data_IF_721554623668
#
_entry.id   IF_721554623668
#
_cell.length_a   1.000
_cell.length_b   1.000
_cell.length_c   1.000
_cell.angle_alpha   90.00
_cell.angle_beta   90.00
_cell.angle_gamma   90.00
#
_symmetry.space_group_name_H-M   'P 1'
#
loop_
_entity.id
_entity.type
_entity.pdbx_description
1 polymer ?
#
# COMPACT_ATOMS: atom_id res chain seq x y z
N UNK A 1 -9.63 -5.54 33.17
CA UNK A 1 -10.26 -6.48 32.02
C UNK A 1 -9.36 -6.36 30.80
N UNK A 2 -8.64 -7.37 30.65
CA UNK A 2 -7.50 -7.46 29.55
C UNK A 2 -8.04 -7.52 28.69
N UNK A 3 -7.66 -6.70 27.90
CA UNK A 3 -8.64 -6.09 26.15
C UNK A 3 -7.58 -7.66 25.33
N UNK A 4 -8.42 -8.76 25.47
CA UNK A 4 -8.00 -9.56 24.22
C UNK A 4 -7.32 -8.81 23.15
N UNK A 5 -6.32 -8.61 22.68
CA UNK A 5 -6.25 -8.08 21.38
C UNK A 5 -5.72 -9.04 20.21
N UNK A 6 -6.77 -8.74 19.50
CA UNK A 6 -7.18 -9.78 18.31
C UNK A 6 -5.98 -9.54 17.29
N UNK A 7 -5.61 -10.99 17.26
CA UNK A 7 -4.38 -11.63 17.17
C UNK A 7 -4.23 -11.93 15.75
N UNK A 8 -5.27 -11.94 15.19
CA UNK A 8 -5.38 -11.86 13.71
C UNK A 8 -5.40 -10.70 12.76
N UNK A 9 -5.11 -9.30 13.87
CA UNK A 9 -5.58 -8.04 12.94
C UNK A 9 -3.84 -8.17 12.83
N UNK A 10 -3.07 -7.62 11.15
CA UNK A 10 -1.48 -7.36 10.67
C UNK A 10 -1.24 -6.23 11.05
N UNK A 11 -1.89 -5.40 12.18
CA UNK A 11 -1.44 -4.22 12.34
C UNK A 11 -1.75 -3.53 13.68
N UNK A 12 -1.00 -2.57 14.38
CA UNK A 12 -0.52 -2.58 16.06
C UNK A 12 -0.92 -1.10 15.51
N UNK A 13 -1.54 -0.19 16.79
CA UNK A 13 -1.39 0.87 16.94
C UNK A 13 -0.90 1.31 17.32
N UNK A 14 -0.53 2.73 17.13
CA UNK A 14 0.95 3.81 17.75
C UNK A 14 1.08 4.24 19.03
N UNK A 15 -0.43 3.85 20.07
CA UNK A 15 -0.68 4.07 20.82
C UNK A 15 -0.49 2.67 21.76
N UNK A 16 -0.28 1.55 21.40
CA UNK A 16 -0.13 0.50 21.71
C UNK A 16 1.24 -0.31 22.19
N UNK A 17 1.57 0.06 20.49
CA UNK A 17 3.45 0.17 20.50
C UNK A 17 4.01 1.06 21.18
N UNK A 18 3.70 2.16 21.84
CA UNK A 18 4.36 2.80 23.14
C UNK A 18 4.14 2.59 24.30
N UNK A 19 3.21 1.92 24.41
CA UNK A 19 3.08 1.04 25.56
C UNK A 19 4.07 -0.11 25.94
N UNK A 20 3.85 -0.81 24.82
CA UNK A 20 4.97 -2.29 24.71
C UNK A 20 6.64 -1.53 24.22
N UNK A 21 6.75 -0.83 24.25
CA UNK A 21 8.05 -0.18 24.09
C UNK A 21 8.46 -0.15 25.68
N UNK A 22 7.69 0.78 26.85
CA UNK A 22 8.39 0.30 27.97
C UNK A 22 8.37 -0.83 28.52
N UNK A 23 7.96 -1.82 28.16
CA UNK A 23 8.12 -3.04 28.56
C UNK A 23 8.92 -3.85 27.96
N UNK A 24 9.83 -3.31 27.24
CA UNK A 24 10.58 -4.13 26.46
C UNK A 24 10.38 -5.28 25.64
N UNK A 25 9.37 -5.71 25.49
CA UNK A 25 8.74 -6.77 25.20
C UNK A 25 8.52 -7.05 23.30
N UNK A 26 8.38 -6.67 22.58
CA UNK A 26 8.35 -6.38 21.26
C UNK A 26 9.78 -6.02 19.97
N UNK A 27 10.15 -6.99 19.22
CA UNK A 27 11.11 -5.99 18.25
C UNK A 27 10.43 -5.12 17.21
N UNK A 28 11.29 -3.82 17.39
CA UNK A 28 10.78 -3.18 16.30
C UNK A 28 12.00 -2.78 15.25
N UNK A 29 11.27 -2.72 13.98
CA UNK A 29 11.68 -2.98 12.56
C UNK A 29 11.49 -1.44 12.13
N UNK A 30 12.87 -0.86 11.41
CA UNK A 30 12.69 0.50 10.59
C UNK A 30 13.43 -0.16 9.65
N UNK A 31 12.66 -0.08 8.37
CA UNK A 31 13.03 -0.41 7.27
C UNK A 31 13.11 0.91 6.23
N UNK A 32 13.65 2.06 6.74
CA UNK A 32 14.07 3.12 6.09
C UNK A 32 15.64 3.20 5.84
N UNK A 33 16.14 3.75 4.99
CA UNK A 33 17.99 4.03 4.70
C UNK A 33 18.40 3.96 6.28
N UNK A 34 19.65 3.53 5.87
CA UNK A 34 20.45 3.96 6.61
C UNK A 34 20.73 5.33 7.69
N UNK A 35 20.55 6.11 7.02
CA UNK A 35 20.69 7.30 6.80
C UNK A 35 19.54 8.28 7.48
N UNK A 36 18.70 7.60 7.06
CA UNK A 36 17.11 8.55 7.67
C UNK A 36 16.75 7.98 9.11
N UNK A 37 17.47 6.37 9.71
CA UNK A 37 17.51 5.64 11.06
C UNK A 37 18.37 6.50 11.89
N UNK A 38 19.92 7.10 11.47
CA UNK A 38 20.87 7.07 12.22
C UNK A 38 20.17 8.90 12.03
N UNK A 39 19.45 9.57 11.66
CA UNK A 39 18.78 10.74 12.25
C UNK A 39 18.00 10.86 12.78
N UNK A 40 16.90 9.94 13.34
CA UNK A 40 16.55 9.62 14.76
C UNK A 40 15.75 8.03 14.27
N UNK A 41 15.10 7.73 14.89
CA UNK A 41 14.03 6.53 15.05
C UNK A 41 13.26 6.14 16.32
N UNK A 42 11.92 5.35 16.13
CA UNK A 42 11.45 4.89 17.36
C UNK A 42 12.37 4.15 18.28
N UNK A 43 12.06 4.55 19.56
CA UNK A 43 13.07 4.26 20.35
C UNK A 43 13.53 3.02 20.30
N UNK A 44 14.04 1.97 20.39
CA UNK A 44 14.54 0.52 20.42
C UNK A 44 14.29 -0.12 19.10
N UNK A 45 13.94 0.95 18.32
CA UNK A 45 14.28 0.26 17.14
C UNK A 45 15.70 -0.26 16.60
N UNK A 46 15.57 -1.29 15.52
CA UNK A 46 16.60 -2.10 14.70
C UNK A 46 16.25 -1.59 13.90
N UNK A 47 17.47 -1.23 12.11
CA UNK A 47 17.06 -0.92 11.14
C UNK A 47 17.67 -1.71 9.82
N UNK A 48 16.29 -2.12 9.15
CA UNK A 48 16.38 -3.24 7.91
C UNK A 48 16.40 -2.58 6.77
N UNK A 49 16.68 -1.99 6.44
CA UNK A 49 16.68 -1.00 4.79
C UNK A 49 16.15 -1.85 4.00
N UNK A 50 14.98 -1.95 3.78
CA UNK A 50 14.20 -2.51 2.48
C UNK A 50 15.05 -3.32 1.40
N UNK A 51 16.42 -2.37 0.86
CA UNK A 51 17.16 -3.11 -0.17
C UNK A 51 18.02 -4.42 0.45
N UNK A 52 18.00 -4.38 1.32
CA UNK A 52 18.80 -5.58 1.82
C UNK A 52 17.68 -6.98 1.91
N UNK A 53 16.94 -6.88 2.27
CA UNK A 53 15.86 -8.17 1.67
C UNK A 53 15.85 -8.53 0.48
N UNK A 54 15.57 -7.01 -0.39
CA UNK A 54 14.95 -7.45 -1.94
C UNK A 54 16.48 -7.89 -2.54
N UNK A 55 17.99 -7.56 -2.30
CA UNK A 55 18.89 -8.55 -2.81
C UNK A 55 18.69 -9.53 -2.74
N UNK A 56 18.75 -10.44 -1.95
CA UNK A 56 18.21 -11.88 -1.86
C UNK A 56 16.78 -11.93 -0.80
N UNK A 57 15.68 -12.21 -1.04
CA UNK A 57 14.37 -12.89 -0.76
C UNK A 57 13.88 -13.94 -0.83
N UNK A 58 15.53 -14.64 -0.67
CA UNK A 58 15.29 -16.46 -0.37
C UNK A 58 14.62 -16.50 1.32
N UNK A 59 14.32 -17.88 0.90
CA UNK A 59 14.01 -18.04 2.29
C UNK A 59 14.84 -18.33 3.37
N UNK A 60 15.99 -19.16 2.88
CA UNK A 60 17.06 -18.80 3.80
C UNK A 60 17.89 -17.77 3.72
N UNK A 61 17.74 -16.72 2.84
CA UNK A 61 18.33 -15.14 3.37
C UNK A 61 17.16 -14.50 4.44
N UNK A 62 16.00 -14.88 4.42
CA UNK A 62 15.17 -13.71 5.16
C UNK A 62 15.09 -14.61 6.56
N UNK A 63 15.35 -15.88 6.80
CA UNK A 63 15.14 -16.48 7.92
C UNK A 63 17.03 -16.06 8.58
N UNK A 64 17.96 -15.64 7.97
CA UNK A 64 19.34 -15.04 8.42
C UNK A 64 19.19 -13.58 8.60
N UNK A 65 18.49 -13.19 8.24
CA UNK A 65 17.76 -11.65 8.63
C UNK A 65 17.10 -11.54 9.89
N UNK A 66 16.38 -12.12 9.96
CA UNK A 66 15.41 -12.36 11.01
C UNK A 66 16.51 -13.17 12.50
N UNK A 67 17.16 -14.02 12.26
CA UNK A 67 18.18 -14.35 13.56
C UNK A 67 19.20 -12.80 13.66
N UNK A 68 19.75 -12.64 12.50
CA UNK A 68 20.74 -11.26 13.09
C UNK A 68 20.18 -10.29 13.49
N UNK A 69 18.33 -10.33 13.58
CA UNK A 69 18.07 -9.27 14.21
C UNK A 69 17.29 -9.23 15.36
N UNK A 70 17.45 -10.54 15.85
CA UNK A 70 17.45 -11.04 17.05
C UNK A 70 15.69 -11.46 17.13
N UNK A 71 15.17 -12.40 15.96
CA UNK A 71 13.97 -13.00 15.88
C UNK A 71 14.00 -14.41 16.12
N UNK A 72 13.45 -15.02 17.07
CA UNK A 72 13.09 -15.97 17.27
C UNK A 72 11.50 -16.26 16.46
N UNK A 73 11.21 -17.57 16.56
CA UNK A 73 9.47 -17.82 16.21
C UNK A 73 8.41 -17.26 16.93
N UNK A 74 8.50 -17.06 18.34
CA UNK A 74 8.10 -16.08 19.34
C UNK A 74 8.27 -15.00 19.42
N UNK A 75 8.95 -14.17 18.90
CA UNK A 75 9.60 -12.94 19.47
C UNK A 75 7.97 -11.89 18.43
N UNK A 76 7.75 -10.88 19.14
CA UNK A 76 6.80 -10.41 18.40
C UNK A 76 7.58 -9.02 17.95
N UNK A 77 7.08 -8.91 17.03
CA UNK A 77 7.49 -7.61 15.88
C UNK A 77 6.74 -6.89 14.96
N UNK A 78 7.21 -5.38 14.95
CA UNK A 78 6.75 -4.39 14.50
C UNK A 78 7.45 -4.18 13.35
N UNK A 79 6.91 -3.57 12.45
CA UNK A 79 7.48 -3.12 11.20
C UNK A 79 6.99 -1.88 11.08
N UNK A 80 7.93 -0.55 11.00
CA UNK A 80 7.10 0.70 10.25
C UNK A 80 8.44 1.32 8.87
N UNK A 81 7.62 2.02 8.69
CA UNK A 81 8.49 2.95 7.71
C UNK A 81 8.06 4.36 7.63
N UNK A 82 8.93 4.87 6.82
CA UNK A 82 7.91 6.85 6.46
C UNK A 82 7.40 7.06 4.69
N UNK A 83 6.66 5.76 4.39
CA UNK A 83 5.86 5.70 3.15
C UNK A 83 5.03 5.02 3.12
N UNK A 84 4.21 5.48 3.94
CA UNK A 84 2.70 5.23 3.99
C UNK A 84 2.91 3.72 4.62
N UNK A 85 3.45 2.60 4.78
CA UNK A 85 3.42 1.76 5.45
C UNK A 85 3.84 0.36 3.76
N UNK A 86 4.18 0.89 3.05
CA UNK A 86 4.43 0.27 1.65
C UNK A 86 5.80 -0.46 2.02
N UNK A 87 6.97 0.12 2.49
CA UNK A 87 8.23 -0.42 2.42
C UNK A 87 7.69 -1.83 3.96
N UNK A 88 7.31 -1.91 4.91
CA UNK A 88 7.09 -2.58 5.60
C UNK A 88 6.39 -2.87 5.97
N UNK A 89 5.14 -3.09 4.64
CA UNK A 89 4.17 -4.62 4.01
C UNK A 89 4.86 -5.60 3.78
N UNK A 90 6.00 -5.39 2.85
CA UNK A 90 6.96 -5.93 1.91
C UNK A 90 7.83 -6.85 3.27
N UNK A 91 8.00 -6.20 4.05
CA UNK A 91 9.29 -7.14 5.12
C UNK A 91 7.97 -8.14 6.26
N UNK A 92 6.89 -7.47 6.80
CA UNK A 92 5.95 -8.03 7.19
C UNK A 92 5.35 -9.08 6.67
N UNK A 93 5.09 -9.05 5.18
CA UNK A 93 4.92 -10.74 4.37
C UNK A 93 5.74 -11.05 3.93
N UNK A 94 7.20 -10.89 3.91
CA UNK A 94 8.32 -12.01 4.25
C UNK A 94 8.68 -12.30 4.94
N UNK A 95 8.32 -12.10 6.53
CA UNK A 95 8.51 -12.65 7.88
C UNK A 95 7.21 -13.84 7.69
N UNK A 96 6.09 -13.41 7.42
CA UNK A 96 4.80 -14.10 7.18
C UNK A 96 5.17 -15.57 6.67
N UNK A 97 5.66 -15.06 5.23
CA UNK A 97 6.00 -16.00 4.00
C UNK A 97 6.69 -17.02 4.77
N UNK A 98 8.11 -17.01 5.62
CA UNK A 98 8.86 -17.87 6.16
C UNK A 98 8.53 -18.52 7.40
N UNK A 99 7.62 -17.61 7.70
CA UNK A 99 5.98 -18.60 8.85
C UNK A 99 6.37 -18.13 9.99
N UNK A 100 6.99 -16.69 9.86
CA UNK A 100 6.58 -15.85 11.61
C UNK A 100 5.06 -15.37 11.35
N UNK A 101 4.69 -15.52 12.91
CA UNK A 101 3.25 -15.37 13.11
C UNK A 101 2.89 -13.91 13.76
N UNK A 102 3.58 -13.48 14.56
CA UNK A 102 3.49 -12.31 15.72
C UNK A 102 3.87 -11.62 14.90
N UNK A 103 3.91 -11.15 13.60
CA UNK A 103 4.41 -9.44 12.99
C UNK A 103 3.25 -9.02 12.81
N UNK A 104 3.51 -7.64 12.87
CA UNK A 104 2.46 -6.71 12.58
C UNK A 104 2.99 -5.21 11.57
N UNK A 105 2.37 -4.57 11.06
CA UNK A 105 2.50 -3.13 10.58
C UNK A 105 2.00 -1.97 11.30
N UNK A 106 3.23 -0.82 11.91
CA UNK A 106 2.82 0.17 12.71
C UNK A 106 1.05 0.75 12.07
N UNK A 107 0.60 1.45 12.36
CA UNK A 107 -0.41 1.89 12.13
C UNK A 107 -0.20 3.53 11.37
N UNK A 108 0.83 3.96 11.62
CA UNK A 108 1.25 5.10 11.30
C UNK A 108 2.73 5.20 10.58
N UNK A 109 3.03 6.28 9.77
CA UNK A 109 4.20 6.19 9.04
C UNK A 109 5.59 6.96 10.28
N UNK A 110 6.52 7.38 10.54
CA UNK A 110 7.46 7.58 11.29
C UNK A 110 7.57 8.83 11.29
N UNK A 111 6.95 9.95 10.46
CA UNK A 111 6.86 11.23 10.78
C UNK A 111 5.47 11.42 11.11
N UNK A 112 4.61 10.84 11.03
CA UNK A 112 3.54 10.70 12.24
C UNK A 112 3.20 10.04 13.04
N UNK A 113 4.27 8.97 13.63
CA UNK A 113 5.04 9.13 14.88
C UNK A 113 5.54 10.14 15.75
N UNK A 114 6.33 11.24 15.22
CA UNK A 114 6.97 12.37 15.85
C UNK A 114 5.99 13.22 15.92
N UNK A 115 4.89 13.59 14.97
CA UNK A 115 3.80 14.39 15.19
C UNK A 115 2.96 14.29 16.34
N UNK A 116 2.99 13.05 16.57
CA UNK A 116 2.22 12.69 17.91
C UNK A 116 2.91 12.81 19.39
N UNK A 117 4.01 13.15 19.13
CA UNK A 117 4.88 13.59 20.25
C UNK A 117 5.76 12.58 20.59
N UNK A 118 5.78 11.80 20.37
CA UNK A 118 6.42 10.50 20.53
C UNK A 118 7.58 9.94 20.54
N UNK A 119 7.81 9.34 21.24
CA UNK A 119 9.51 9.36 21.89
C UNK A 119 10.68 8.86 20.79
N UNK A 120 11.68 9.57 20.02
CA UNK A 120 12.62 8.75 18.95
C UNK A 120 14.22 8.97 19.87
N UNK A 121 14.94 8.23 19.12
CA UNK A 121 16.21 7.85 19.56
C UNK A 121 17.06 7.83 18.49
N UNK A 122 18.54 8.34 18.93
CA UNK A 122 19.66 7.73 17.77
C UNK A 122 20.23 6.72 18.56
N UNK A 123 20.21 6.26 19.46
CA UNK A 123 21.14 5.34 20.11
C UNK A 123 20.32 4.07 19.18
N UNK A 124 21.59 3.08 18.74
CA UNK A 124 21.43 1.57 18.15
C UNK A 124 21.19 0.52 19.56
N UNK A 125 20.52 0.25 19.07
CA UNK A 125 20.26 -1.05 20.85
C UNK A 125 21.55 -1.85 20.21
N UNK A 126 22.09 -2.74 21.00
CA UNK A 126 22.72 -3.82 20.66
C UNK A 126 21.89 -5.16 20.83
N UNK A 127 21.91 -6.27 19.73
CA UNK A 127 21.34 -7.22 19.32
C UNK A 127 22.14 -8.87 19.54
N UNK A 128 21.40 -9.29 20.44
CA UNK A 128 22.11 -10.52 20.29
C UNK A 128 21.45 -11.19 18.59
N UNK A 129 21.40 -12.68 18.90
CA UNK A 129 20.89 -13.00 17.30
C UNK A 129 20.14 -13.81 17.82
N UNK A 130 19.01 -14.62 17.23
CA UNK A 130 18.36 -15.11 18.16
C UNK A 130 18.22 -16.89 17.07
N UNK A 131 17.54 -17.78 17.38
CA UNK A 131 17.47 -18.82 16.46
C UNK A 131 15.54 -18.64 15.91
N UNK A 132 15.82 -18.67 14.38
CA UNK A 132 14.41 -19.02 13.84
C UNK A 132 14.12 -19.94 12.67
N UNK A 133 13.53 -21.00 12.53
CA UNK A 133 12.92 -21.88 12.05
C UNK A 133 11.98 -21.53 10.96
N UNK A 134 12.40 -21.95 9.78
CA UNK A 134 11.26 -21.67 8.68
C UNK A 134 10.65 -22.81 8.68
N UNK A 135 9.22 -22.44 8.01
CA UNK A 135 7.72 -22.97 7.27
C UNK A 135 7.49 -22.36 6.59
N UNK A 136 7.75 -22.42 5.49
CA UNK A 136 6.91 -21.52 4.06
C UNK A 136 5.14 -21.75 4.50
N UNK A 137 4.94 -20.78 3.93
CA UNK A 137 3.15 -20.21 4.22
C UNK A 137 3.06 -20.45 2.87
N UNK A 138 3.01 -20.81 1.78
CA UNK A 138 2.44 -20.84 0.20
C UNK A 138 1.10 -20.05 0.17
N UNK A 139 0.19 -20.13 0.98
CA UNK A 139 -0.85 -19.78 0.66
C UNK A 139 -1.06 -18.10 0.77
N UNK A 140 -0.28 -17.26 1.08
CA UNK A 140 0.15 -15.90 1.22
C UNK A 140 0.28 -16.02 -0.16
N UNK A 141 1.12 -16.44 -1.21
CA UNK A 141 1.48 -15.91 -2.13
C UNK A 141 0.72 -16.43 -3.58
N UNK A 142 0.79 -15.67 -4.54
CA UNK A 142 0.34 -15.73 -6.02
C UNK A 142 1.92 -15.77 -6.96
N UNK A 143 1.78 -17.07 -7.94
CA UNK A 143 2.63 -16.75 -9.00
C UNK A 143 2.22 -17.10 -10.34
N UNK A 144 3.13 -16.57 -11.05
CA UNK A 144 2.60 -16.09 -12.51
C UNK A 144 1.62 -17.07 -13.14
N UNK A 145 2.28 -18.44 -12.83
CA UNK A 145 1.21 -19.89 -13.14
C UNK A 145 -0.08 -19.73 -12.58
N UNK A 146 0.38 -19.61 -11.26
CA UNK A 146 -0.63 -19.56 -10.79
C UNK A 146 -2.55 -18.44 -11.32
N UNK A 147 -1.23 -17.23 -11.25
CA UNK A 147 -2.71 -15.98 -11.75
C UNK A 147 -3.18 -16.58 -13.34
N UNK A 148 -2.49 -17.27 -14.11
CA UNK A 148 -2.51 -17.39 -15.48
C UNK A 148 -3.82 -18.64 -15.42
N UNK A 149 -3.72 -19.52 -14.45
CA UNK A 149 -4.55 -20.47 -14.30
C UNK A 149 -5.83 -19.93 -14.01
N UNK A 150 -6.09 -18.86 -13.13
CA UNK A 150 -7.27 -18.51 -12.30
C UNK A 150 -7.79 -17.09 -12.94
N UNK A 151 -7.22 -16.73 -13.70
CA UNK A 151 -7.45 -15.02 -14.11
C UNK A 151 -8.79 -15.12 -14.98
N UNK A 152 -9.58 -16.25 -15.37
CA UNK A 152 -10.94 -16.40 -16.32
C UNK A 152 -11.45 -16.90 -15.06
N UNK A 153 -11.11 -17.18 -13.78
CA UNK A 153 -12.38 -17.55 -12.72
C UNK A 153 -12.87 -16.34 -12.01
N UNK A 154 -14.02 -16.64 -12.10
CA UNK A 154 -15.26 -15.34 -11.68
C UNK A 154 -15.21 -14.97 -10.49
N UNK A 155 -14.70 -16.09 -9.39
CA UNK A 155 -14.95 -16.05 -7.86
C UNK A 155 -13.07 -15.16 -7.62
N UNK A 156 -12.34 -14.99 -8.63
CA UNK A 156 -10.76 -14.78 -7.94
C UNK A 156 -10.89 -13.08 -8.70
N UNK A 157 -10.97 -12.31 -7.79
CA UNK A 157 -10.59 -10.86 -8.07
C UNK A 157 -8.79 -10.90 -8.19
N UNK A 158 -7.73 -10.31 -9.67
CA UNK A 158 -7.03 -9.48 -9.68
C UNK A 158 -6.79 -8.13 -9.42
N UNK A 159 -6.17 -7.55 -8.27
CA UNK A 159 -5.54 -5.66 -8.52
C UNK A 159 -4.84 -5.57 -8.50
N UNK A 160 -4.50 -4.79 -9.22
CA UNK A 160 -3.26 -3.74 -9.86
C UNK A 160 -3.35 -2.56 -8.99
N UNK A 161 -2.36 -2.72 -7.96
CA UNK A 161 -2.49 -1.61 -6.74
C UNK A 161 -1.33 -0.18 -7.78
N UNK A 162 -1.02 -0.45 -8.79
CA UNK A 162 -0.43 0.97 -9.31
C UNK A 162 -1.19 2.05 -9.59
N UNK A 163 -0.62 3.43 -9.96
CA UNK A 163 -0.79 4.43 -10.65
C UNK A 163 -1.75 3.85 -11.45
N UNK A 164 -3.10 4.50 -11.66
CA UNK A 164 -3.98 4.45 -12.95
C UNK A 164 -3.59 4.41 -14.53
N UNK A 165 -2.79 5.56 -14.14
CA UNK A 165 -1.82 5.40 -16.09
C UNK A 165 -0.75 4.18 -15.97
N UNK A 166 -0.01 3.59 -14.98
CA UNK A 166 0.40 2.15 -15.46
C UNK A 166 -0.91 1.17 -15.87
N UNK A 167 -2.03 1.10 -14.84
CA UNK A 167 -2.55 0.45 -15.40
C UNK A 167 -3.60 0.34 -17.00
N UNK A 168 -3.56 1.70 -17.17
CA UNK A 168 -4.24 1.94 -18.41
C UNK A 168 -3.17 1.69 -19.42
N UNK A 169 -1.75 2.10 -19.67
CA UNK A 169 -0.97 1.47 -20.54
C UNK A 169 -1.03 0.29 -20.50
N UNK A 170 -0.68 -0.72 -19.77
CA UNK A 170 -0.48 -2.43 -19.52
C UNK A 170 -0.89 -2.81 -18.19
N UNK A 171 -1.62 -3.67 -17.92
CA UNK A 171 -1.97 -4.54 -16.93
C UNK A 171 -2.28 -5.82 -17.36
N UNK A 172 -2.06 -6.76 -16.59
CA UNK A 172 -2.79 -8.69 -16.49
C UNK A 172 -3.70 -8.65 -17.11
N UNK A 173 -4.10 -9.38 -17.93
CA UNK A 173 -5.60 -9.62 -18.01
C UNK A 173 -6.37 -9.83 -16.88
N UNK A 174 -7.58 -9.26 -17.63
CA UNK A 174 -8.71 -9.51 -16.14
C UNK A 174 -8.10 -8.80 -15.06
N UNK A 175 -7.08 -8.10 -14.47
CA UNK A 175 -7.25 -7.30 -13.75
C UNK A 175 -7.65 -5.60 -12.88
N UNK A 176 -8.46 -5.61 -12.34
CA UNK A 176 -8.98 -4.25 -11.86
C UNK A 176 -8.10 -3.41 -11.42
N UNK A 177 -8.34 -1.86 -11.40
CA UNK A 177 -6.83 -1.34 -10.91
C UNK A 177 -8.04 -0.41 -9.21
N UNK A 178 -6.83 -0.81 -8.10
CA UNK A 178 -7.53 0.13 -7.13
C UNK A 178 -6.20 0.55 -6.66
N UNK A 179 -5.38 1.74 -7.15
CA UNK A 179 -4.78 2.67 -6.97
C UNK A 179 -3.88 2.44 -5.24
N UNK A 180 -2.87 2.11 -4.79
CA UNK A 180 -2.23 1.92 -3.34
C UNK A 180 -2.78 2.96 -2.48
N UNK A 181 -3.11 4.27 -2.97
CA UNK A 181 -3.27 5.72 -2.43
C UNK A 181 -4.61 5.76 -1.97
N UNK A 182 -5.60 5.04 -2.96
CA UNK A 182 -7.03 5.00 -2.22
C UNK A 182 -7.32 4.09 -1.01
N UNK A 183 -6.16 3.39 -0.79
CA UNK A 183 -6.33 2.22 0.56
C UNK A 183 -5.40 3.05 1.88
N UNK A 184 -4.84 4.58 1.92
CA UNK A 184 -4.39 5.07 2.57
C UNK A 184 -6.05 6.22 3.16
N UNK A 185 -5.85 6.85 4.73
CA UNK A 185 -6.51 7.91 5.09
C UNK A 185 -5.94 8.83 5.68
N UNK A 186 -6.19 10.09 5.93
CA UNK A 186 -5.61 10.99 6.95
C UNK A 186 -4.96 10.22 8.36
N UNK A 187 -3.56 10.37 8.61
CA UNK A 187 -3.41 10.27 9.98
C UNK A 187 -2.91 8.82 9.76
N UNK A 188 -3.30 8.23 9.05
CA UNK A 188 -2.93 6.75 9.28
C UNK A 188 -2.59 5.85 7.65
N UNK A 189 -1.74 4.91 8.13
CA UNK A 189 -1.65 4.00 6.52
C UNK A 189 -2.58 3.03 5.68
N UNK A 190 -4.01 3.38 6.54
CA UNK A 190 -4.59 2.42 6.17
C UNK A 190 -6.25 2.95 6.78
N UNK A 191 -7.13 2.69 5.77
CA UNK A 191 -8.67 3.23 5.98
C UNK A 191 -9.14 2.50 7.22
N UNK A 192 -9.95 3.01 7.48
CA UNK A 192 -11.18 1.95 8.22
C UNK A 192 -11.74 1.26 8.14
N UNK A 193 -12.02 0.14 8.51
CA UNK A 193 -12.75 -0.98 7.67
C UNK A 193 -14.13 -0.81 7.33
N UNK A 194 -14.74 0.04 7.91
CA UNK A 194 -15.86 0.74 7.03
C UNK A 194 -15.59 1.74 5.93
N UNK A 195 -14.94 2.24 5.73
CA UNK A 195 -13.90 3.02 4.29
C UNK A 195 -13.24 1.65 3.33
N UNK A 196 -12.72 0.51 3.77
CA UNK A 196 -12.47 -0.13 3.14
C UNK A 196 -13.69 -1.53 2.49
N UNK A 197 -14.30 -1.42 3.18
CA UNK A 197 -15.86 -2.26 3.03
C UNK A 197 -16.60 -1.21 1.60
N UNK A 198 -16.45 -0.38 1.76
CA UNK A 198 -16.96 0.52 0.95
C UNK A 198 -16.58 0.67 -0.29
N UNK A 199 -15.08 0.89 -0.69
CA UNK A 199 -14.28 0.55 -1.28
C UNK A 199 -14.55 -0.62 -2.59
N UNK A 200 -14.67 -1.43 -1.52
CA UNK A 200 -14.51 -3.07 -2.25
C UNK A 200 -15.80 -3.23 -2.94
N UNK A 201 -16.79 -2.64 -2.09
CA UNK A 201 -18.06 -2.52 -2.04
C UNK A 201 -18.65 -1.94 -3.93
N UNK A 202 -18.60 -0.70 -4.36
CA UNK A 202 -17.78 0.38 -4.86
C UNK A 202 -17.19 0.01 -6.30
N UNK A 203 -16.50 -1.23 -5.88
CA UNK A 203 -15.97 -1.81 -7.10
C UNK A 203 -16.43 -3.07 -7.66
N UNK A 204 -17.32 -3.49 -6.87
CA UNK A 204 -17.99 -4.74 -7.72
C UNK A 204 -17.15 -6.31 -6.64
N UNK A 205 -16.31 -5.86 -5.70
CA UNK A 205 -15.48 -6.66 -5.49
C UNK A 205 -16.39 -7.40 -3.92
N UNK A 206 -16.45 -8.88 -4.22
CA UNK A 206 -17.20 -9.77 -3.41
C UNK A 206 -16.44 -10.42 -2.06
N UNK A 207 -16.84 -10.12 -0.93
CA UNK A 207 -15.97 -10.17 0.30
C UNK A 207 -15.44 -11.85 0.46
N UNK A 208 -16.20 -12.61 -0.24
CA UNK A 208 -16.01 -14.29 -0.11
C UNK A 208 -14.59 -14.63 -1.12
N UNK A 209 -14.91 -13.14 -2.31
CA UNK A 209 -13.82 -13.75 -3.40
C UNK A 209 -12.41 -14.60 -2.92
N UNK A 210 -11.83 -14.84 -3.76
CA UNK A 210 -10.11 -15.01 -3.30
C UNK A 210 -9.63 -13.30 -4.10
N UNK A 211 -8.84 -12.89 -3.59
CA UNK A 211 -8.27 -12.11 -3.92
C UNK A 211 -6.58 -11.61 -3.98
N UNK A 212 -6.32 -11.32 -5.20
CA UNK A 212 -4.76 -11.30 -5.68
C UNK A 212 -4.13 -9.88 -6.15
N UNK A 213 -3.47 -9.19 -5.13
CA UNK A 213 -3.17 -8.31 -5.50
C UNK A 213 -1.67 -8.13 -5.62
N UNK A 214 -1.62 -7.31 -6.71
CA UNK A 214 -0.09 -7.00 -7.49
C UNK A 214 0.60 -5.39 -7.67
N UNK A 215 1.39 -5.42 -7.83
CA UNK A 215 2.09 -4.02 -8.37
C UNK A 215 2.58 -3.90 -9.31
N UNK A 216 4.35 -2.89 -8.99
CA UNK A 216 5.17 -2.67 -10.78
C UNK A 216 6.26 -4.24 -10.41
N UNK A 217 7.02 -3.97 -9.09
CA UNK A 217 8.00 -5.20 -9.32
C UNK A 217 8.20 -5.78 -7.99
N UNK A 218 8.02 -5.21 -6.66
CA UNK A 218 8.48 -5.59 -5.53
C UNK A 218 7.64 -6.13 -4.35
N UNK A 219 6.62 -5.96 -4.37
CA UNK A 219 5.66 -6.39 -4.05
C UNK A 219 4.99 -5.34 -2.90
N UNK A 220 5.63 -4.00 -2.46
CA UNK A 220 5.48 -2.85 -2.05
C UNK A 220 4.32 -2.68 -1.83
N UNK A 221 3.34 -1.59 -2.78
CA UNK A 221 2.35 -1.45 -2.40
C UNK A 221 1.27 -2.10 -2.87
N UNK A 222 1.37 -3.29 -3.26
CA UNK A 222 0.77 -4.63 -3.34
C UNK A 222 0.77 -4.97 -2.35
N UNK A 223 1.55 -4.99 -1.76
CA UNK A 223 1.89 -5.51 0.01
C UNK A 223 1.10 -4.76 0.50
N UNK A 224 0.86 -3.72 0.87
CA UNK A 224 0.10 -2.81 1.54
C UNK A 224 -1.22 -2.71 1.04
N UNK A 225 -1.47 -2.99 -0.14
CA UNK A 225 -3.15 -3.47 -0.39
C UNK A 225 -3.55 -4.98 0.25
N UNK A 226 -2.28 -6.05 0.15
CA UNK A 226 -2.70 -7.22 1.36
C UNK A 226 -3.32 -7.25 2.38
N UNK A 227 -2.02 -6.26 3.07
CA UNK A 227 -2.68 -5.90 4.35
C UNK A 227 -3.77 -5.01 4.58
N UNK A 228 -4.49 -4.32 3.76
CA UNK A 228 -5.27 -3.16 4.22
C UNK A 228 -6.76 -4.53 3.92
N UNK A 229 -6.75 -5.37 3.10
CA UNK A 229 -7.49 -6.23 3.12
C UNK A 229 -7.77 -7.26 4.14
N UNK A 230 -6.23 -7.53 4.76
CA UNK A 230 -6.41 -8.78 5.77
C UNK A 230 -7.19 -8.09 6.82
N UNK A 231 -6.39 -6.89 7.11
CA UNK A 231 -7.33 -5.98 7.87
C UNK A 231 -8.47 -5.68 8.18
N UNK A 232 -9.04 -5.92 7.58
CA UNK A 232 -10.74 -5.67 7.41
C UNK A 232 -11.51 -7.31 7.53
N UNK A 233 -11.23 -8.64 7.53
CA UNK A 233 -11.14 -9.98 7.48
C UNK A 233 -11.16 -10.62 6.58
N UNK A 234 -10.90 -9.83 5.14
CA UNK A 234 -10.85 -11.18 4.09
C UNK A 234 -9.84 -12.03 4.44
N UNK A 235 -10.70 -13.19 4.40
CA UNK A 235 -9.52 -14.47 4.12
C UNK A 235 -8.97 -15.12 3.38
N UNK A 236 -9.02 -14.93 1.67
CA UNK A 236 -8.58 -15.67 1.16
C UNK A 236 -7.88 -14.47 -0.16
N UNK A 237 -6.63 -13.82 0.70
CA UNK A 237 -5.76 -13.31 -0.17
C UNK A 237 -4.61 -13.37 -0.54
N UNK A 238 -3.87 -13.36 -1.61
CA UNK A 238 -2.32 -13.50 -1.89
C UNK A 238 -1.97 -12.06 -2.28
N UNK A 239 -0.50 -12.60 -2.24
CA UNK A 239 0.33 -11.44 -2.86
C UNK A 239 1.05 -12.39 -4.23
N UNK A 240 1.06 -11.34 -5.24
CA UNK A 240 1.50 -11.48 -6.41
C UNK A 240 3.33 -10.83 -6.09
N UNK A 241 4.27 -11.44 -5.59
CA UNK A 241 5.25 -10.55 -5.04
C UNK A 241 5.76 -9.85 -6.05
N UNK A 242 6.20 -10.65 -7.18
CA UNK A 242 7.31 -10.80 -8.00
C UNK A 242 6.86 -9.18 -9.28
N UNK A 243 5.11 -9.51 -9.31
CA UNK A 243 4.52 -8.48 -9.87
C UNK A 243 4.48 -8.35 -11.21
N UNK A 244 3.86 -7.22 -11.86
CA UNK A 244 4.03 -7.24 -13.06
C UNK A 244 5.42 -7.14 -14.43
N UNK A 245 6.16 -6.75 -13.24
CA UNK A 245 7.90 -7.01 -14.07
C UNK A 245 8.07 -8.46 -14.17
N UNK A 246 7.64 -9.24 -13.39
CA UNK A 246 8.04 -11.04 -13.66
C UNK A 246 7.04 -11.12 -14.98
N UNK A 247 5.59 -11.00 -14.68
CA UNK A 247 4.59 -11.33 -15.84
C UNK A 247 5.01 -11.08 -17.23
N UNK A 248 5.85 -9.33 -17.28
CA UNK A 248 6.44 -8.83 -18.83
C UNK A 248 7.96 -9.85 -18.78
N UNK A 249 8.28 -10.22 -17.84
CA UNK A 249 10.43 -11.18 -18.64
C UNK A 249 9.51 -12.41 -18.99
N UNK A 250 8.72 -12.92 -18.29
CA UNK A 250 7.70 -13.94 -18.85
C UNK A 250 6.92 -14.02 -20.05
N UNK A 251 7.17 -13.01 -20.74
CA UNK A 251 5.92 -13.08 -21.85
C UNK A 251 4.55 -13.19 -21.85
N UNK A 252 4.20 -13.24 -20.94
CA UNK A 252 2.79 -13.40 -21.16
C UNK A 252 1.81 -12.12 -21.26
N UNK A 253 0.22 -12.38 -21.36
CA UNK A 253 -0.34 -11.76 -22.08
C UNK A 253 -0.49 -10.43 -21.22
N UNK A 254 -0.52 -9.15 -22.05
CA UNK A 254 -0.54 -8.11 -21.44
C UNK A 254 -2.31 -7.34 -22.16
N UNK A 255 -2.79 -7.04 -21.32
CA UNK A 255 -3.99 -5.82 -21.63
C UNK A 255 -3.74 -4.07 -21.58
N UNK A 256 -4.13 -3.90 -22.34
CA UNK A 256 -4.02 -1.77 -22.22
C UNK A 256 -5.34 -1.43 -22.62
N UNK A 257 -5.59 -0.53 -22.04
CA UNK A 257 -6.55 0.21 -22.90
C UNK A 257 -6.09 1.28 -23.75
N UNK A 258 -6.76 0.74 -24.94
CA UNK A 258 -6.55 1.65 -26.34
C UNK A 258 -7.14 3.06 -25.81
N UNK A 259 -6.10 4.23 -26.07
CA UNK A 259 -6.71 5.80 -26.20
C UNK A 259 -6.99 5.88 -24.62
N UNK A 260 -6.35 5.36 -23.74
CA UNK A 260 -6.12 5.99 -22.47
C UNK A 260 -5.53 7.14 -22.31
N UNK A 261 -6.38 7.75 -21.66
CA UNK A 261 -6.51 9.44 -21.68
C UNK A 261 -6.97 10.04 -19.93
N UNK A 262 -7.00 11.11 -19.89
CA UNK A 262 -6.75 11.78 -18.60
C UNK A 262 -8.17 11.53 -18.02
N UNK A 263 -9.41 11.62 -18.90
CA UNK A 263 -10.31 11.35 -18.97
C UNK A 263 -10.95 10.00 -18.35
N UNK A 264 -10.27 9.19 -18.69
CA UNK A 264 -10.42 7.77 -18.14
C UNK A 264 -10.18 7.76 -16.63
N UNK A 265 -9.25 8.10 -16.16
CA UNK A 265 -8.77 8.08 -14.90
C UNK A 265 -10.33 8.80 -14.02
N UNK A 266 -10.45 9.77 -14.31
CA UNK A 266 -11.87 10.39 -14.14
C UNK A 266 -13.11 9.19 -14.03
N UNK A 267 -13.94 9.17 -14.87
CA UNK A 267 -14.44 8.09 -15.46
C UNK A 267 -14.83 6.85 -14.54
N UNK A 268 -13.71 6.55 -13.98
CA UNK A 268 -13.56 5.62 -13.27
C UNK A 268 -14.51 5.48 -11.71
N UNK A 269 -14.15 6.99 -11.45
CA UNK A 269 -13.82 7.00 -9.93
C UNK A 269 -15.96 7.88 -9.99
N UNK A 270 -16.35 8.45 -11.20
CA UNK A 270 -17.58 8.40 -10.90
C UNK A 270 -18.69 7.45 -10.93
N UNK A 271 -18.37 5.75 -11.36
CA UNK A 271 -18.58 4.38 -10.95
C UNK A 271 -19.08 4.31 -9.75
N UNK A 272 -18.24 5.16 -8.81
CA UNK A 272 -18.03 5.06 -7.61
C UNK A 272 -19.35 5.74 -6.79
N UNK A 273 -20.14 5.26 -5.62
CA UNK A 273 -21.27 5.64 -5.36
C UNK A 273 -21.24 6.79 -4.56
N UNK A 274 -19.32 6.80 -3.63
CA UNK A 274 -19.24 7.44 -2.74
C UNK A 274 -17.70 7.88 -2.71
N UNK A 275 -17.72 8.87 -3.74
CA UNK A 275 -16.38 9.76 -4.55
C UNK A 275 -15.89 10.44 -2.92
N UNK A 276 -16.51 10.93 -2.72
CA UNK A 276 -16.49 11.79 -1.76
C UNK A 276 -14.99 11.06 -0.08
N UNK A 277 -15.71 9.58 -0.52
CA UNK A 277 -14.59 8.76 0.69
C UNK A 277 -13.49 8.10 0.16
N UNK A 278 -12.98 8.43 -0.98
CA UNK A 278 -12.10 7.85 -1.31
C UNK A 278 -11.46 8.98 -2.31
N UNK A 279 -11.20 10.19 -2.48
CA UNK A 279 -10.87 11.46 -2.44
C UNK A 279 -10.10 11.82 -1.68
N UNK A 280 -8.81 12.28 -1.53
CA UNK A 280 -8.43 13.84 -0.56
C UNK A 280 -9.10 14.18 -0.39
N UNK A 281 -9.81 15.04 0.98
CA UNK A 281 -10.25 16.22 0.80
C UNK A 281 -9.64 17.52 0.97
N UNK A 282 -10.11 18.00 -0.59
CA UNK A 282 -9.18 19.21 -0.92
C UNK A 282 -10.58 19.90 -0.22
N UNK A 283 -10.27 21.31 0.43
CA UNK A 283 -10.85 22.29 0.94
C UNK A 283 -12.10 22.68 -0.49
N UNK A 284 -13.50 23.17 -0.24
CA UNK A 284 -14.36 23.66 -1.11
C UNK A 284 -14.16 22.80 -2.54
N UNK A 285 -13.79 21.70 -2.79
CA UNK A 285 -14.30 20.86 -3.66
C UNK A 285 -15.60 19.66 -3.56
N UNK A 286 -16.41 20.12 -4.61
CA UNK A 286 -17.15 18.92 -5.30
C UNK A 286 -16.78 17.61 -5.99
N UNK A 287 -15.99 17.19 -6.28
CA UNK A 287 -15.78 16.06 -7.08
C UNK A 287 -17.07 15.37 -7.84
N UNK A 288 -18.23 15.06 -7.92
CA UNK A 288 -18.96 15.19 -8.70
C UNK A 288 -19.66 15.89 -9.64
N UNK A 289 -18.96 17.32 -9.99
CA UNK A 289 -18.97 18.72 -10.66
C UNK A 289 -17.72 18.85 -11.76
N UNK A 290 -16.59 17.68 -11.78
CA UNK A 290 -15.69 17.33 -12.28
C UNK A 290 -16.34 16.76 -13.81
N UNK A 291 -17.18 15.99 -13.54
CA UNK A 291 -17.72 14.69 -14.63
C UNK A 291 -18.26 15.11 -15.46
N UNK A 292 -18.96 16.40 -15.42
CA UNK A 292 -19.94 16.74 -16.60
C UNK A 292 -19.53 18.11 -17.58
N UNK A 293 -18.00 18.28 -17.45
CA UNK A 293 -17.40 19.67 -18.37
C UNK A 293 -16.36 18.45 -19.08
N UNK A 294 -16.22 17.61 -19.97
CA UNK A 294 -15.27 17.34 -21.18
C UNK A 294 -13.88 18.11 -21.51
N UNK A 295 -13.01 18.18 -20.83
CA UNK A 295 -11.94 19.53 -22.13
C UNK A 295 -11.56 19.00 -23.25
N UNK A 296 -11.33 19.95 -24.12
CA UNK A 296 -10.94 19.77 -25.39
C UNK A 296 -9.85 18.99 -25.89
N UNK A 297 -9.73 18.27 -26.73
CA UNK A 297 -8.14 17.48 -27.18
C UNK A 297 -7.11 18.15 -26.72
N UNK A 298 -7.10 19.16 -27.00
CA UNK A 298 -5.94 19.90 -26.82
C UNK A 298 -5.43 19.88 -25.49
N UNK A 299 -6.19 20.00 -24.80
CA UNK A 299 -5.96 20.20 -23.46
C UNK A 299 -5.42 19.03 -22.35
N UNK A 300 -6.11 17.58 -22.98
CA UNK A 300 -6.17 16.42 -22.50
C UNK A 300 -4.31 16.20 -23.05
N UNK A 301 -4.06 16.18 -24.33
CA UNK A 301 -2.62 16.26 -24.82
C UNK A 301 -1.77 16.89 -23.62
N UNK A 302 -1.76 18.25 -23.33
CA UNK A 302 -1.46 18.88 -22.34
C UNK A 302 -1.28 18.76 -20.96
N UNK A 303 -2.19 18.20 -20.24
CA UNK A 303 -2.40 17.48 -19.69
C UNK A 303 -1.61 16.28 -18.94
N UNK A 304 -1.55 15.36 -20.09
CA UNK A 304 -1.38 13.90 -19.94
C UNK A 304 0.44 14.46 -20.24
N UNK A 305 0.71 15.12 -20.76
CA UNK A 305 2.60 15.79 -21.10
C UNK A 305 2.86 16.54 -19.48
N UNK A 306 1.74 16.62 -18.69
CA UNK A 306 2.09 17.26 -17.50
C UNK A 306 2.59 16.45 -15.83
N UNK A 307 1.92 14.80 -15.77
CA UNK A 307 1.65 14.10 -15.49
C UNK A 307 3.22 14.12 -14.60
N UNK A 308 3.28 13.55 -13.58
CA UNK A 308 4.91 13.21 -13.00
C UNK A 308 5.01 12.00 -13.50
N UNK A 309 6.26 11.28 -13.82
CA UNK A 309 6.91 10.50 -14.29
C UNK A 309 7.25 9.65 -13.19
N UNK A 310 7.40 10.13 -11.67
CA UNK A 310 8.10 9.89 -10.96
C UNK A 310 7.67 9.83 -9.74
N UNK A 311 6.19 9.98 -9.66
CA UNK A 311 5.28 9.50 -8.40
C UNK A 311 5.14 10.62 -7.32
N UNK A 312 5.44 11.48 -7.46
CA UNK A 312 5.17 12.84 -6.76
C UNK A 312 4.31 13.71 -7.48
N UNK A 313 3.29 14.00 -6.64
CA UNK A 313 2.04 14.47 -6.69
C UNK A 313 1.97 15.99 -6.19
N UNK A 314 2.57 17.00 -7.36
CA UNK A 314 1.78 18.20 -7.01
C UNK A 314 1.05 19.08 -7.85
N UNK A 315 0.74 20.04 -7.68
CA UNK A 315 -0.11 20.47 -8.61
C UNK A 315 0.50 20.96 -9.29
N UNK A 316 0.45 20.25 -11.26
CA UNK A 316 0.99 19.96 -12.29
C UNK A 316 0.57 21.39 -13.34
N UNK A 317 -0.53 21.91 -13.05
CA UNK A 317 -1.24 22.81 -13.76
C UNK A 317 -2.02 23.31 -13.40
N UNK A 318 -2.85 24.33 -13.86
CA UNK A 318 -3.87 25.46 -13.21
C UNK A 318 -4.56 26.05 -14.35
N UNK A 319 -5.40 26.45 -14.63
CA UNK A 319 -6.12 26.81 -15.74
C UNK A 319 -7.24 27.90 -14.92
N UNK A 320 -8.30 28.79 -15.43
CA UNK A 320 -9.43 29.07 -14.71
C UNK A 320 -10.28 28.75 -13.99
N UNK A 321 -10.76 27.23 -14.43
CA UNK A 321 -11.44 26.42 -14.14
C UNK A 321 -10.97 25.29 -14.19
N UNK A 322 -9.71 25.11 -13.68
CA UNK A 322 -9.51 23.62 -13.63
C UNK A 322 -7.69 23.35 -13.30
N UNK A 323 -7.77 23.07 -12.07
CA UNK A 323 -6.36 22.53 -11.67
C UNK A 323 -5.98 21.13 -11.69
N UNK A 324 -4.66 20.27 -11.76
CA UNK A 324 -4.65 18.95 -11.16
C UNK A 324 -3.79 18.84 -10.27
N UNK A 325 -4.10 18.37 -9.44
CA UNK A 325 -3.76 18.13 -7.75
C UNK A 325 -3.59 16.99 -7.76
N UNK A 326 -2.63 16.43 -7.34
CA UNK A 326 -2.40 14.76 -6.95
C UNK A 326 -2.78 14.02 -8.30
N UNK A 327 -2.49 14.46 -9.57
CA UNK A 327 -2.53 13.89 -11.26
C UNK A 327 -4.39 13.54 -10.99
N UNK A 328 -5.16 14.45 -10.68
CA UNK A 328 -6.15 14.47 -10.51
C UNK A 328 -6.64 15.83 -10.81
N UNK A 329 -7.59 15.93 -12.62
CA UNK A 329 -8.38 17.10 -12.70
C UNK A 329 -9.17 17.62 -11.37
N UNK A 330 -8.87 19.15 -11.04
CA UNK A 330 -10.21 19.66 -10.68
C UNK A 330 -11.12 20.92 -11.05
N UNK A 331 -11.94 20.84 -11.27
CA UNK A 331 -12.18 21.92 -11.51
C UNK A 331 -13.12 22.70 -11.09
N UNK A 332 -12.53 23.98 -10.48
CA UNK A 332 -12.62 25.45 -9.66
C UNK A 332 -14.13 25.57 -9.75
N UNK A 333 -15.01 25.66 -8.66
CA UNK A 333 -15.81 26.34 -8.80
C UNK A 333 -16.00 28.00 -9.31
N UNK A 334 -16.99 28.33 -10.17
CA UNK A 334 -17.23 30.10 -10.76
C UNK A 334 -17.46 30.28 -9.26
N UNK A 335 -16.55 31.32 -9.01
CA UNK A 335 -17.02 32.69 -8.03
C UNK A 335 -18.32 32.96 -8.14
N UNK A 336 -19.12 32.34 -6.92
CA UNK A 336 -20.83 33.09 -7.00
C UNK A 336 -20.48 34.55 -7.42
N UNK A 337 -20.76 35.04 -8.34
CA UNK A 337 -20.97 36.85 -8.41
C UNK A 337 -21.93 37.15 -7.38
N UNK A 338 -21.61 37.20 -6.42
CA UNK A 338 -22.32 38.02 -5.51
C UNK A 338 -22.29 39.58 -5.84
N UNK A 339 -22.93 39.92 -7.05
CA UNK A 339 -22.99 41.52 -6.53
C UNK A 339 -24.31 41.59 -5.52
#
# INVERSE_FOLDING_TARGET
MCSMIDSDIPIISSKILREKIQENSIRIIDVRRDQEYQQGHITNAVNLPLAKLLNDDSPESIQKIAQDLGISNETPVVIYDDTFGALSSRVVWALQYIGHKDVKLLDVTFSQWKDLGYEISTEVPEIEPATHSVKINPEIMATAEYLEKVKENKNVVIIDNRERLNYLEQHIPGAINIPYRTLATDGKILRTKEGMKTLLKNRGIPEDAEIITYCGSVGTLSGLAYYALKSIGIPNVKLYVHSFKEWKNLEKPIDKQENANYWDLSAEWYKMKDINDVMPKVPNMKWGALLNKKPTNKKIEELNNLLPHNGRWHTVYEEDDVSIIDGVPIIKKEKDSMT
#
